data_IF_803454770566
#
_entry.id   IF_803454770566
#
_cell.length_a   1.000
_cell.length_b   1.000
_cell.length_c   1.000
_cell.angle_alpha   90.00
_cell.angle_beta   90.00
_cell.angle_gamma   90.00
#
_symmetry.space_group_name_H-M   'P 1'
#
loop_
_entity.id
_entity.type
_entity.pdbx_description
1 polymer ?
#
# COMPACT_ATOMS: atom_id res chain seq x y z
N UNK A 1 28.22 0.52 23.54
CA UNK A 1 27.52 1.63 22.97
C UNK A 1 26.64 1.04 21.78
N UNK A 2 25.70 0.40 21.25
CA UNK A 2 25.40 -0.04 20.24
C UNK A 2 24.88 1.02 19.06
N UNK A 3 25.51 1.67 17.98
CA UNK A 3 25.18 2.27 17.18
C UNK A 3 24.77 1.42 16.12
N UNK A 4 23.25 2.18 16.02
CA UNK A 4 22.37 1.88 14.63
C UNK A 4 22.63 2.66 13.69
N UNK A 5 23.05 1.89 12.47
CA UNK A 5 22.95 2.37 11.49
C UNK A 5 21.42 3.18 11.10
N UNK A 6 21.76 4.41 10.85
CA UNK A 6 21.24 5.38 10.07
C UNK A 6 20.85 4.89 8.62
N UNK A 7 19.69 4.32 8.33
CA UNK A 7 19.33 3.34 7.07
C UNK A 7 18.57 4.74 6.39
N UNK A 8 19.05 5.18 5.42
CA UNK A 8 18.85 6.61 4.37
C UNK A 8 18.28 5.45 3.47
N UNK A 9 16.96 5.33 3.50
CA UNK A 9 16.41 4.69 2.65
C UNK A 9 16.00 5.59 1.94
N UNK A 10 16.29 5.63 0.39
CA UNK A 10 16.07 7.04 -0.39
C UNK A 10 15.18 5.96 -1.31
N UNK A 11 13.55 5.92 -0.89
CA UNK A 11 12.31 5.34 -1.39
C UNK A 11 12.05 5.93 -2.42
N UNK A 12 12.39 7.24 -2.55
CA UNK A 12 11.56 8.14 -3.79
C UNK A 12 11.90 8.48 -5.32
N UNK A 13 11.83 7.56 -6.02
CA UNK A 13 12.02 7.36 -6.95
C UNK A 13 11.60 6.03 -8.01
N UNK A 14 11.57 4.96 -7.35
CA UNK A 14 10.63 3.49 -7.59
C UNK A 14 9.14 4.06 -8.59
N UNK A 15 8.49 4.40 -7.86
CA UNK A 15 7.36 4.38 -8.19
C UNK A 15 7.06 4.94 -9.66
N UNK A 16 7.74 6.28 -10.34
CA UNK A 16 7.56 6.62 -11.09
C UNK A 16 8.32 6.32 -12.84
N UNK A 17 9.13 5.24 -12.55
CA UNK A 17 9.20 3.87 -13.53
C UNK A 17 8.39 3.69 -13.76
N UNK A 18 7.23 2.89 -13.52
CA UNK A 18 6.32 1.66 -12.71
C UNK A 18 5.00 2.46 -13.41
N UNK A 19 4.57 3.51 -13.50
CA UNK A 19 3.67 3.97 -14.08
C UNK A 19 3.18 4.17 -15.91
N UNK A 20 4.13 4.13 -16.25
CA UNK A 20 4.07 3.47 -17.76
C UNK A 20 3.22 2.97 -18.24
N UNK A 21 2.82 1.62 -17.59
CA UNK A 21 2.23 0.73 -18.22
C UNK A 21 0.64 0.29 -16.99
N UNK A 22 -0.08 0.96 -17.21
CA UNK A 22 -1.26 0.64 -16.53
C UNK A 22 -2.00 -0.14 -17.51
N UNK A 23 -2.01 -1.46 -17.46
CA UNK A 23 -3.18 -1.80 -18.32
C UNK A 23 -4.68 -2.33 -17.59
N UNK A 24 -5.89 -2.14 -18.25
CA UNK A 24 -6.96 -1.97 -17.70
C UNK A 24 -7.18 -3.49 -17.27
N UNK A 25 -7.54 -4.01 -15.83
CA UNK A 25 -8.09 -4.96 -15.57
C UNK A 25 -10.12 -4.50 -15.03
N UNK A 26 -10.46 -5.53 -16.25
CA UNK A 26 -12.05 -5.89 -15.67
C UNK A 26 -12.69 -6.22 -14.45
N UNK A 27 -11.86 -6.34 -13.53
CA UNK A 27 -12.48 -7.24 -12.50
C UNK A 27 -13.29 -6.08 -11.36
N UNK A 28 -14.14 -6.40 -11.00
CA UNK A 28 -14.91 -5.57 -9.95
C UNK A 28 -14.03 -5.60 -8.71
N UNK A 29 -13.89 -4.18 -8.29
CA UNK A 29 -12.74 -3.54 -7.11
C UNK A 29 -13.33 -4.11 -5.83
N UNK A 30 -12.29 -4.82 -5.34
CA UNK A 30 -12.65 -5.54 -3.65
C UNK A 30 -12.05 -4.76 -2.89
N UNK A 31 -12.56 -5.21 -1.90
CA UNK A 31 -11.96 -4.09 -0.58
C UNK A 31 -11.99 -4.68 0.54
N UNK A 32 -10.28 -4.34 0.96
CA UNK A 32 -9.89 -5.53 1.95
C UNK A 32 -9.50 -4.63 3.08
N UNK A 33 -9.96 -5.22 4.19
CA UNK A 33 -10.26 -5.13 5.37
C UNK A 33 -8.70 -5.30 6.41
N UNK A 34 -8.52 -3.94 6.64
CA UNK A 34 -6.96 -4.10 7.54
C UNK A 34 -7.92 -3.52 8.90
N UNK A 35 -8.74 -3.24 9.52
CA UNK A 35 -9.14 -2.43 10.25
C UNK A 35 -9.01 -2.97 11.70
N UNK A 36 -8.65 -4.45 11.73
CA UNK A 36 -8.66 -5.34 12.74
C UNK A 36 -7.02 -6.42 12.88
N UNK A 37 -6.12 -5.60 12.03
CA UNK A 37 -5.14 -5.92 11.51
C UNK A 37 -4.09 -5.48 12.44
N UNK A 38 -2.56 -5.46 12.92
CA UNK A 38 -1.83 -5.08 13.47
C UNK A 38 -0.80 -4.40 12.84
N UNK A 39 -0.65 -3.02 13.24
CA UNK A 39 0.25 -2.22 12.25
C UNK A 39 2.05 -2.16 12.73
N UNK A 40 2.64 -2.75 12.12
CA UNK A 40 4.09 -3.20 12.21
C UNK A 40 4.22 -4.47 12.09
N UNK A 41 3.29 -5.84 12.05
CA UNK A 41 3.13 -6.93 12.20
C UNK A 41 2.37 -7.10 10.50
N UNK A 42 1.30 -7.10 10.37
CA UNK A 42 0.85 -7.16 9.37
C UNK A 42 0.44 -6.60 8.02
N UNK A 43 0.93 -5.33 8.38
CA UNK A 43 1.34 -3.90 7.81
C UNK A 43 2.25 -2.82 7.80
N UNK A 44 2.74 -2.34 7.34
CA UNK A 44 3.48 -0.91 7.56
C UNK A 44 2.57 -0.24 6.79
N UNK A 45 2.16 1.00 7.31
CA UNK A 45 1.31 2.32 6.66
C UNK A 45 2.65 3.78 6.62
N UNK A 46 2.62 4.22 5.47
CA UNK A 46 3.36 5.97 5.56
C UNK A 46 2.75 6.74 4.82
N UNK A 47 2.02 8.16 5.60
CA UNK A 47 1.44 9.31 4.89
C UNK A 47 2.57 9.97 3.83
N UNK A 48 2.22 9.73 2.74
CA UNK A 48 3.36 10.76 1.54
C UNK A 48 2.47 12.30 2.14
N UNK A 49 1.66 12.36 1.56
CA UNK A 49 1.09 13.63 1.77
C UNK A 49 -0.53 13.63 2.32
N UNK A 50 -1.52 15.02 1.96
CA UNK A 50 -2.74 14.99 2.42
C UNK A 50 -3.64 14.06 2.13
N UNK A 51 -3.62 13.13 0.84
CA UNK A 51 -4.33 12.42 0.07
C UNK A 51 -3.45 11.08 -0.22
N UNK A 52 -2.45 11.19 -0.57
CA UNK A 52 -0.92 10.07 -0.97
C UNK A 52 -1.18 9.24 0.12
N UNK A 53 -0.75 7.68 0.19
CA UNK A 53 -0.17 7.14 1.42
C UNK A 53 1.02 5.81 0.48
N UNK A 54 1.65 5.34 1.37
CA UNK A 54 2.62 3.77 0.80
C UNK A 54 1.64 2.81 1.79
N UNK A 55 1.64 2.15 1.21
CA UNK A 55 1.46 0.42 2.85
C UNK A 55 2.31 -0.47 2.05
N UNK A 56 2.98 -1.09 2.92
CA UNK A 56 3.85 -2.27 2.70
C UNK A 56 2.63 -3.52 3.23
N UNK A 57 2.12 -4.57 3.11
CA UNK A 57 1.50 -6.01 3.47
C UNK A 57 1.99 -7.06 3.19
N UNK A 58 1.09 -7.90 4.44
CA UNK A 58 1.16 -9.26 3.74
C UNK A 58 -0.27 -9.82 3.15
N UNK A 59 -0.24 -10.77 2.33
CA UNK A 59 -0.88 -11.58 2.02
C UNK A 59 -1.29 -11.25 0.42
N UNK A 60 -2.05 -11.70 -0.10
CA UNK A 60 -2.64 -12.29 -1.54
C UNK A 60 -3.81 -11.58 -1.95
N UNK A 61 -3.72 -11.19 -3.54
CA UNK A 61 -4.89 -10.40 -4.10
C UNK A 61 -5.55 -9.20 -4.14
N UNK A 62 -4.54 -8.36 -3.48
CA UNK A 62 -4.69 -7.00 -3.67
C UNK A 62 -4.35 -6.34 -5.27
N UNK A 63 -5.31 -5.67 -5.58
CA UNK A 63 -5.21 -4.96 -7.14
C UNK A 63 -4.85 -4.08 -7.26
N UNK A 64 -4.77 -3.34 -8.11
CA UNK A 64 -4.94 -1.47 -8.68
C UNK A 64 -6.45 -1.72 -8.81
N UNK A 65 -6.79 -0.35 -8.43
CA UNK A 65 -8.28 -0.06 -8.05
C UNK A 65 -9.35 -1.12 -6.85
N UNK A 66 -8.86 -1.54 -6.54
CA UNK A 66 -9.79 -2.35 -5.29
C UNK A 66 -9.09 -0.93 -4.01
N UNK A 67 -9.84 -1.17 -3.11
CA UNK A 67 -9.82 -0.80 -1.78
C UNK A 67 -9.36 -1.20 -0.06
N UNK A 68 -8.61 -0.34 0.31
CA UNK A 68 -8.27 -0.75 1.80
C UNK A 68 -8.65 0.53 2.89
N UNK A 69 -8.98 -0.93 3.58
CA UNK A 69 -9.69 -0.25 4.89
C UNK A 69 -8.96 -0.33 6.29
N UNK A 70 -8.23 1.07 6.68
CA UNK A 70 -7.47 0.81 7.38
C UNK A 70 -7.53 1.11 8.96
N UNK A 71 -8.81 1.72 9.28
CA UNK A 71 -9.37 2.38 10.94
C UNK A 71 -10.73 1.94 10.61
N UNK A 72 -10.57 1.84 12.39
CA UNK A 72 -12.22 1.66 12.67
C UNK A 72 -13.26 2.56 12.64
N UNK A 73 -12.60 3.98 12.05
CA UNK A 73 -13.40 5.38 11.30
C UNK A 73 -13.38 5.00 10.01
N UNK A 74 -13.09 3.67 9.57
CA UNK A 74 -13.19 3.01 7.88
C UNK A 74 -13.24 4.41 6.77
N UNK A 75 -11.70 5.00 7.35
CA UNK A 75 -11.34 5.61 6.24
C UNK A 75 -10.40 4.58 4.94
N UNK A 76 -11.39 5.00 3.75
CA UNK A 76 -11.08 3.81 2.54
C UNK A 76 -10.35 4.57 1.72
N UNK A 77 -8.81 4.23 1.38
CA UNK A 77 -7.55 4.18 0.02
C UNK A 77 -8.30 3.05 -0.80
N UNK A 78 -8.09 3.77 -1.92
CA UNK A 78 -7.89 3.21 -3.28
C UNK A 78 -6.44 2.90 -3.79
N UNK A 79 -6.34 1.44 -3.91
CA UNK A 79 -5.06 1.01 -4.39
C UNK A 79 -4.91 1.83 -5.54
N UNK A 80 -3.94 2.21 -6.13
CA UNK A 80 -3.49 3.07 -7.68
C UNK A 80 -2.19 2.34 -8.27
N UNK A 81 -1.53 1.80 -7.30
CA UNK A 81 -0.68 1.01 -8.19
C UNK A 81 -0.23 -0.41 -6.74
N UNK A 82 0.46 -1.21 -7.07
CA UNK A 82 0.92 -2.53 -6.26
C UNK A 82 1.63 -3.07 -6.84
N UNK A 83 2.42 -3.84 -6.21
CA UNK A 83 4.15 -4.71 -6.68
C UNK A 83 4.15 -5.84 -5.51
N UNK A 84 3.64 -6.63 -6.30
CA UNK A 84 4.47 -7.97 -5.39
C UNK A 84 6.04 -8.26 -5.06
N UNK A 85 6.31 -8.76 -3.86
CA UNK A 85 7.68 -9.66 -4.19
C UNK A 85 7.22 -10.82 -4.62
N UNK A 86 8.72 -11.02 -4.93
CA UNK A 86 9.40 -12.77 -4.94
C UNK A 86 9.60 -13.51 -4.24
N UNK A 87 9.30 -12.56 -2.84
CA UNK A 87 10.55 -13.33 -1.85
C UNK A 87 10.36 -12.71 -0.53
N UNK A 88 9.21 -12.31 0.43
CA UNK A 88 8.17 -13.70 0.36
C UNK A 88 7.41 -13.25 -0.99
N UNK A 89 6.25 -14.55 -1.21
CA UNK A 89 6.19 -13.87 -2.35
C UNK A 89 4.19 -13.59 -2.05
N UNK A 90 4.03 -13.13 -0.19
CA UNK A 90 2.94 -13.18 0.04
C UNK A 90 3.17 -11.42 0.22
N UNK A 91 4.35 -10.74 0.31
CA UNK A 91 4.55 -9.52 0.50
C UNK A 91 4.45 -8.61 -0.89
N UNK A 92 4.11 -7.33 -0.46
CA UNK A 92 3.64 -6.28 -1.20
C UNK A 92 3.82 -5.04 -0.54
N UNK A 93 4.31 -3.83 -1.53
CA UNK A 93 4.03 -2.44 -1.42
C UNK A 93 2.82 -1.94 -1.99
N UNK A 94 2.07 -0.87 -1.97
CA UNK A 94 0.72 -0.38 -2.52
C UNK A 94 1.17 1.87 -2.31
N UNK A 95 0.71 2.48 -3.75
CA UNK A 95 0.39 3.31 -3.46
C UNK A 95 -1.45 3.48 -3.46
N UNK A 96 -1.24 4.17 -2.52
CA UNK A 96 -2.75 4.26 -2.48
C UNK A 96 -3.28 5.50 -1.62
N UNK A 97 -4.39 6.14 -2.42
CA UNK A 97 -5.13 7.67 -2.58
C UNK A 97 -6.21 7.21 -1.87
N UNK A 98 -6.29 8.04 -0.73
CA UNK A 98 -7.77 8.42 -0.23
C UNK A 98 -8.66 8.88 -0.66
N UNK A 99 -9.50 8.08 -0.57
CA UNK A 99 -11.30 7.78 -1.07
C UNK A 99 -11.90 9.48 -0.41
N UNK A 100 -11.83 10.72 -0.67
CA UNK A 100 -12.41 12.16 0.08
C UNK A 100 -13.77 11.33 0.23
N UNK A 101 -13.75 11.76 2.07
CA UNK A 101 -15.35 11.93 2.04
C UNK A 101 -16.01 12.62 1.93
N UNK A 102 -17.04 12.12 0.61
CA UNK A 102 -17.80 13.58 0.55
C UNK A 102 -18.85 14.02 1.82
#
# INVERSE_FOLDING_TARGET
MLTNPKHNVTELNFFDKLFAQVVPSSSKHKTHNFADQIESVNYEFEKIDSHTAQMTGYGKGVHPRDYIILTKERIRYRVEAIEYYSDPPELWTALLIQCNAE
#
